data_IF_749047256219
#
_entry.id   IF_749047256219
#
_cell.length_a   1.000
_cell.length_b   1.000
_cell.length_c   1.000
_cell.angle_alpha   90.00
_cell.angle_beta   90.00
_cell.angle_gamma   90.00
#
_symmetry.space_group_name_H-M   'P 1'
#
loop_
_entity.id
_entity.type
_entity.pdbx_description
1 polymer ?
#
# COMPACT_ATOMS: atom_id res chain seq x y z
N UNK A 1 10.22 42.52 30.47
CA UNK A 1 10.35 41.08 29.83
C UNK A 1 8.74 40.79 28.88
N UNK A 2 9.35 40.67 26.89
CA UNK A 2 8.47 40.98 26.66
C UNK A 2 8.69 39.30 25.67
N UNK A 3 7.52 38.66 26.26
CA UNK A 3 7.63 37.48 25.58
C UNK A 3 6.63 37.49 23.85
N UNK A 4 7.71 37.52 22.83
CA UNK A 4 6.97 37.34 21.50
C UNK A 4 6.45 35.58 21.51
N UNK A 5 5.61 36.13 21.57
CA UNK A 5 4.54 34.67 20.83
C UNK A 5 5.02 35.07 19.22
N UNK A 6 5.46 33.64 18.59
CA UNK A 6 5.79 33.22 17.12
C UNK A 6 5.16 32.90 16.86
N UNK A 7 4.11 33.50 15.71
CA UNK A 7 3.23 33.04 15.19
C UNK A 7 3.74 31.93 14.25
N UNK A 8 3.09 30.58 14.23
CA UNK A 8 3.66 29.49 13.28
C UNK A 8 2.32 29.67 12.39
N UNK A 9 3.06 30.09 11.47
CA UNK A 9 2.16 30.09 9.76
C UNK A 9 2.06 29.05 10.12
N UNK A 10 1.46 27.89 9.62
CA UNK A 10 0.84 26.87 8.52
C UNK A 10 0.48 26.93 7.53
N UNK A 11 1.93 26.92 6.61
CA UNK A 11 1.33 26.61 5.01
C UNK A 11 0.70 25.90 4.95
N UNK A 12 -0.43 25.82 4.37
CA UNK A 12 -1.32 25.35 3.99
C UNK A 12 -1.02 24.40 2.42
N UNK A 13 -0.60 23.46 2.19
CA UNK A 13 -0.66 22.53 0.97
C UNK A 13 -2.06 22.20 0.74
N UNK A 14 -3.01 23.18 0.15
CA UNK A 14 -3.92 22.95 -0.53
C UNK A 14 -3.87 21.97 -1.90
N UNK A 15 -4.00 20.42 -1.52
CA UNK A 15 -4.07 19.57 -2.42
C UNK A 15 -5.98 19.87 -2.83
N UNK A 16 -6.18 19.94 -4.02
CA UNK A 16 -7.32 20.60 -4.53
C UNK A 16 -7.64 18.74 -4.65
N UNK A 17 -8.62 18.52 -3.24
CA UNK A 17 -9.54 17.37 -3.58
C UNK A 17 -10.85 17.60 -4.39
N UNK A 18 -10.73 17.12 -5.43
CA UNK A 18 -11.81 17.19 -6.40
C UNK A 18 -13.25 16.20 -5.61
N UNK A 19 -14.39 16.73 -5.51
CA UNK A 19 -15.58 16.03 -4.72
C UNK A 19 -15.84 14.73 -5.62
N UNK A 20 -15.23 13.61 -5.52
CA UNK A 20 -16.61 12.29 -5.99
C UNK A 20 -17.07 12.03 -4.66
N UNK A 21 -18.38 12.18 -6.15
CA UNK A 21 -19.75 11.34 -5.54
C UNK A 21 -20.07 10.05 -5.09
N UNK A 22 -19.33 10.02 -3.77
CA UNK A 22 -19.58 8.17 -3.87
C UNK A 22 -21.29 7.99 -3.40
N UNK A 23 -22.05 7.48 -5.07
CA UNK A 23 -22.89 6.94 -4.91
C UNK A 23 -23.22 6.02 -3.46
N UNK A 24 -23.73 6.03 -2.72
CA UNK A 24 -24.30 5.10 -1.44
C UNK A 24 -25.18 3.77 -1.97
N UNK A 25 -24.51 3.04 -2.36
CA UNK A 25 -25.31 1.80 -2.48
C UNK A 25 -25.85 1.11 -1.58
N UNK A 26 -27.47 1.36 -1.37
CA UNK A 26 -28.01 0.95 -0.23
C UNK A 26 -28.20 -0.71 -0.26
N UNK A 27 -27.86 -1.29 0.81
CA UNK A 27 -28.06 -2.86 1.07
C UNK A 27 -29.40 -3.39 0.69
N UNK A 28 -30.04 -4.35 -0.01
CA UNK A 28 -30.78 -4.99 0.11
C UNK A 28 -31.01 -5.86 0.86
N UNK A 29 -31.76 -5.92 1.85
CA UNK A 29 -31.59 -7.59 2.89
C UNK A 29 -32.34 -8.39 2.14
N UNK A 30 -31.41 -9.65 1.99
CA UNK A 30 -32.15 -10.87 1.50
C UNK A 30 -32.75 -11.13 2.23
N UNK A 31 -34.01 -11.26 1.97
CA UNK A 31 -35.11 -12.51 2.71
C UNK A 31 -34.45 -13.48 3.03
N UNK A 32 -34.86 -14.31 4.37
CA UNK A 32 -34.35 -16.18 4.34
C UNK A 32 -35.56 -16.56 3.79
N UNK A 33 -34.96 -17.59 3.32
CA UNK A 33 -35.49 -19.04 2.41
C UNK A 33 -36.04 -19.99 3.78
N UNK A 34 -37.42 -20.26 3.75
CA UNK A 34 -37.81 -20.64 5.00
C UNK A 34 -37.14 -22.81 4.81
N UNK A 35 -37.03 -23.07 5.66
CA UNK A 35 -36.54 -24.62 5.58
C UNK A 35 -38.59 -25.23 5.70
N UNK A 36 -38.73 -26.05 4.74
CA UNK A 36 -40.00 -27.14 4.81
C UNK A 36 -39.61 -28.47 5.07
N UNK A 37 -40.19 -28.82 6.22
CA UNK A 37 -40.14 -30.10 6.37
C UNK A 37 -40.98 -30.81 6.22
N UNK A 38 -41.10 -32.18 5.32
CA UNK A 38 -42.25 -32.88 4.95
C UNK A 38 -41.51 -34.21 4.90
N UNK A 39 -41.93 -35.04 5.17
CA UNK A 39 -42.55 -36.66 5.30
C UNK A 39 -41.57 -37.58 4.76
N UNK A 40 -41.80 -38.52 5.69
CA UNK A 40 -40.79 -39.84 5.91
C UNK A 40 -41.49 -40.67 4.29
N UNK A 41 -40.93 -41.61 4.19
CA UNK A 41 -41.64 -43.06 2.94
C UNK A 41 -40.51 -44.11 3.34
N UNK A 42 -40.76 -45.12 3.87
CA UNK A 42 -40.33 -46.42 3.60
C UNK A 42 -39.64 -46.86 2.58
N UNK A 43 -38.33 -47.47 2.32
CA UNK A 43 -38.14 -48.96 1.39
C UNK A 43 -36.90 -48.85 1.10
N UNK A 44 -36.15 -50.09 1.64
CA UNK A 44 -35.20 -50.58 1.11
C UNK A 44 -34.59 -51.12 -0.68
N UNK A 45 -33.33 -51.40 -0.88
CA UNK A 45 -32.32 -51.56 -0.21
C UNK A 45 -30.81 -50.61 -0.83
N UNK A 46 -29.80 -51.13 -0.04
CA UNK A 46 -28.50 -50.69 -0.27
C UNK A 46 -27.53 -51.14 -1.77
N UNK A 47 -27.98 -49.67 -2.10
CA UNK A 47 -26.92 -49.27 -3.68
C UNK A 47 -25.50 -48.92 -2.93
N UNK A 48 -24.40 -49.28 -3.04
CA UNK A 48 -23.19 -49.04 -2.52
C UNK A 48 -22.91 -47.46 -3.48
N UNK A 49 -22.86 -46.88 -2.92
CA UNK A 49 -22.82 -45.43 -3.59
C UNK A 49 -21.11 -45.28 -3.47
N UNK A 50 -20.52 -45.41 -4.31
CA UNK A 50 -18.86 -45.37 -4.90
C UNK A 50 -18.50 -43.83 -4.45
N UNK A 51 -17.47 -43.69 -3.53
CA UNK A 51 -17.18 -41.97 -3.36
C UNK A 51 -16.83 -41.80 -4.24
N UNK A 52 -17.48 -40.61 -5.26
CA UNK A 52 -17.15 -39.28 -5.95
C UNK A 52 -15.61 -38.48 -5.78
N UNK A 53 -14.56 -39.47 -6.18
CA UNK A 53 -13.52 -38.41 -6.02
C UNK A 53 -13.51 -36.92 -6.66
N UNK A 54 -13.79 -35.64 -5.85
CA UNK A 54 -13.99 -34.68 -6.38
C UNK A 54 -12.47 -34.17 -6.30
N UNK A 55 -11.26 -34.96 -6.43
CA UNK A 55 -10.16 -34.81 -6.73
C UNK A 55 -9.58 -34.24 -8.18
N UNK A 56 -10.11 -34.50 -8.90
CA UNK A 56 -9.56 -34.31 -10.23
C UNK A 56 -9.98 -33.42 -11.19
N UNK A 57 -11.19 -32.54 -10.37
CA UNK A 57 -10.91 -30.93 -11.33
C UNK A 57 -10.36 -30.03 -11.62
N UNK A 58 -9.44 -30.39 -12.60
CA UNK A 58 -7.92 -28.86 -12.97
C UNK A 58 -9.25 -28.34 -13.67
N UNK A 59 -9.43 -26.90 -13.00
CA UNK A 59 -10.11 -25.98 -13.90
C UNK A 59 -9.10 -25.35 -14.94
N UNK A 60 -8.78 -26.04 -16.08
CA UNK A 60 -7.94 -25.96 -17.08
C UNK A 60 -8.32 -25.00 -17.82
N UNK A 61 -7.90 -23.46 -17.77
CA UNK A 61 -8.59 -22.52 -18.88
C UNK A 61 -7.62 -22.84 -20.09
N UNK A 62 -8.05 -23.80 -20.81
CA UNK A 62 -7.79 -24.19 -22.01
C UNK A 62 -8.99 -24.07 -22.72
N UNK A 63 -8.66 -23.98 -23.96
CA UNK A 63 -9.51 -23.88 -25.25
C UNK A 63 -10.90 -24.94 -24.86
N UNK A 64 -11.91 -24.65 -25.20
CA UNK A 64 -13.27 -25.23 -24.61
C UNK A 64 -12.92 -26.50 -25.64
N UNK A 65 -13.86 -27.88 -25.44
CA UNK A 65 -13.49 -29.28 -26.47
C UNK A 65 -14.05 -29.03 -27.45
N UNK A 66 -13.58 -29.65 -28.52
CA UNK A 66 -14.29 -29.48 -30.15
C UNK A 66 -15.66 -29.89 -30.03
N UNK A 67 -16.48 -30.25 -28.98
CA UNK A 67 -17.55 -30.91 -29.17
C UNK A 67 -18.23 -29.67 -28.11
N UNK A 68 -17.39 -28.47 -27.43
CA UNK A 68 -18.30 -27.82 -26.77
C UNK A 68 -19.50 -26.39 -27.53
N UNK A 69 -20.46 -26.19 -27.15
CA UNK A 69 -21.61 -25.53 -27.88
C UNK A 69 -21.07 -24.33 -27.45
N UNK A 70 -20.87 -24.11 -28.89
CA UNK A 70 -21.26 -22.15 -29.05
C UNK A 70 -21.62 -21.65 -27.88
N UNK A 71 -21.42 -20.69 -27.35
CA UNK A 71 -22.16 -19.89 -26.24
C UNK A 71 -22.86 -19.10 -26.84
N UNK A 72 -22.79 -18.58 -27.92
CA UNK A 72 -23.71 -17.84 -29.01
C UNK A 72 -24.70 -18.57 -29.84
N UNK A 73 -25.02 -19.53 -29.87
CA UNK A 73 -25.72 -20.71 -30.92
C UNK A 73 -26.70 -20.08 -30.88
N UNK A 74 -27.45 -19.08 -30.02
CA UNK A 74 -28.41 -19.14 -30.08
C UNK A 74 -29.16 -17.17 -29.81
N UNK A 75 -27.81 -16.74 -30.30
CA UNK A 75 -27.58 -15.10 -29.81
C UNK A 75 -28.41 -14.70 -31.41
N UNK A 76 -28.50 -15.35 -32.58
CA UNK A 76 -29.29 -15.26 -33.63
C UNK A 76 -28.48 -14.55 -34.42
N UNK A 77 -26.92 -14.64 -33.65
CA UNK A 77 -25.49 -13.78 -34.34
C UNK A 77 -25.38 -12.51 -34.06
N UNK A 78 -26.57 -12.12 -32.83
CA UNK A 78 -25.72 -10.92 -32.10
C UNK A 78 -24.78 -11.37 -31.18
N UNK A 79 -23.71 -10.42 -30.96
CA UNK A 79 -22.55 -10.19 -30.37
C UNK A 79 -23.06 -9.43 -28.92
N UNK A 80 -22.44 -9.80 -27.76
CA UNK A 80 -22.10 -8.91 -26.47
C UNK A 80 -22.10 -7.32 -26.65
N UNK A 81 -23.29 -6.41 -26.44
CA UNK A 81 -23.15 -5.13 -26.57
C UNK A 81 -23.18 -4.95 -28.34
N UNK A 82 -23.91 -5.67 -29.02
CA UNK A 82 -24.00 -5.10 -30.10
C UNK A 82 -25.54 -5.56 -30.85
N UNK A 83 -25.80 -4.58 -31.73
CA UNK A 83 -27.37 -5.04 -32.62
C UNK A 83 -28.19 -3.98 -31.84
N UNK A 84 -29.65 -3.83 -32.51
CA UNK A 84 -30.40 -2.91 -32.18
C UNK A 84 -31.23 -2.40 -31.08
N UNK A 85 -30.77 -3.80 -30.13
CA UNK A 85 -31.12 -3.83 -28.39
C UNK A 85 -29.60 -3.41 -27.68
N UNK A 86 -28.22 -3.31 -28.31
CA UNK A 86 -27.15 -3.06 -27.43
C UNK A 86 -27.42 -1.96 -26.86
N UNK A 87 -27.26 -1.96 -25.11
CA UNK A 87 -27.16 -0.35 -24.39
C UNK A 87 -26.22 0.52 -25.24
N UNK A 88 -26.56 1.78 -24.73
CA UNK A 88 -25.46 2.84 -25.16
C UNK A 88 -23.99 2.41 -24.21
N UNK A 89 -23.01 2.92 -24.40
CA UNK A 89 -21.69 2.49 -23.36
C UNK A 89 -22.02 3.30 -22.06
N UNK A 90 -22.76 4.15 -22.24
CA UNK A 90 -23.30 5.15 -20.87
C UNK A 90 -23.86 3.69 -19.45
N UNK A 91 -24.81 2.86 -20.44
CA UNK A 91 -25.33 2.61 -19.97
C UNK A 91 -25.21 0.77 -19.60
N UNK A 92 -24.00 0.37 -19.89
CA UNK A 92 -23.96 -0.78 -19.99
C UNK A 92 -23.07 -1.38 -18.16
N UNK A 93 -23.55 -2.85 -17.98
CA UNK A 93 -22.89 -2.94 -16.96
C UNK A 93 -21.55 -3.07 -17.11
N UNK A 94 -20.80 -2.79 -15.94
CA UNK A 94 -19.29 -2.47 -16.11
C UNK A 94 -19.12 -3.70 -14.77
N UNK A 95 -18.03 -4.99 -15.75
CA UNK A 95 -17.61 -5.90 -14.64
C UNK A 95 -16.79 -5.17 -13.57
N UNK A 96 -16.21 -5.71 -12.22
CA UNK A 96 -15.98 -5.52 -11.45
C UNK A 96 -14.74 -4.43 -11.47
N UNK A 97 -14.01 -5.45 -12.78
CA UNK A 97 -12.09 -5.07 -13.33
C UNK A 97 -12.28 -3.95 -14.15
N UNK A 98 -13.50 -3.83 -14.65
CA UNK A 98 -13.46 -2.54 -15.84
C UNK A 98 -13.76 -1.58 -15.15
N UNK A 99 -13.54 -1.37 -14.35
CA UNK A 99 -13.76 -0.22 -13.32
C UNK A 99 -12.48 0.75 -12.70
N UNK A 100 -12.07 1.74 -12.66
CA UNK A 100 -11.14 2.42 -12.39
C UNK A 100 -11.25 2.89 -10.88
N UNK A 101 -10.70 3.06 -10.15
CA UNK A 101 -10.42 2.75 -8.98
C UNK A 101 -9.40 3.56 -8.70
N UNK A 102 -9.56 4.65 -7.78
CA UNK A 102 -8.21 5.81 -6.69
C UNK A 102 -8.53 5.51 -5.42
N UNK A 103 -7.31 5.43 -4.91
CA UNK A 103 -7.16 5.74 -3.11
C UNK A 103 -6.12 6.76 -2.90
N UNK A 104 -6.23 7.47 -1.72
CA UNK A 104 -4.97 8.36 -0.97
C UNK A 104 -4.92 7.84 -0.28
N UNK A 105 -4.16 7.41 0.65
CA UNK A 105 -3.34 7.06 1.86
C UNK A 105 -2.26 7.61 2.18
N UNK A 106 -2.29 8.80 3.32
CA UNK A 106 -1.41 9.38 4.38
C UNK A 106 -0.99 8.42 5.75
N UNK A 107 -0.36 7.75 5.75
CA UNK A 107 0.40 6.73 6.71
C UNK A 107 0.43 7.32 7.74
N UNK A 108 1.73 8.06 7.75
CA UNK A 108 1.89 9.34 8.50
C UNK A 108 2.03 10.63 8.46
N UNK A 109 1.90 11.43 8.95
CA UNK A 109 2.10 13.05 8.72
C UNK A 109 2.17 13.16 10.63
N UNK A 110 3.82 13.27 10.45
CA UNK A 110 4.14 13.50 11.89
C UNK A 110 4.65 14.79 12.56
N UNK A 111 4.55 15.17 13.52
CA UNK A 111 5.29 15.69 14.27
C UNK A 111 6.71 14.74 14.77
N UNK A 112 7.84 15.08 14.94
CA UNK A 112 8.79 14.26 15.31
C UNK A 112 9.86 15.03 16.40
N UNK A 113 10.04 14.47 17.50
CA UNK A 113 10.79 15.14 18.32
C UNK A 113 12.11 14.31 18.99
N UNK A 114 13.22 14.75 18.41
CA UNK A 114 14.42 13.23 18.82
C UNK A 114 15.67 14.45 19.54
N UNK A 115 16.35 14.68 20.49
CA UNK A 115 17.33 15.13 21.10
C UNK A 115 17.58 16.59 20.86
N UNK A 116 16.30 17.19 21.27
CA UNK A 116 15.71 18.65 21.39
C UNK A 116 15.90 19.27 20.07
N UNK A 117 15.71 18.38 18.95
CA UNK A 117 15.20 18.88 17.68
C UNK A 117 13.95 18.50 17.23
N UNK A 118 13.31 19.14 16.40
CA UNK A 118 11.90 19.09 16.18
C UNK A 118 11.83 19.29 14.98
N UNK A 119 11.04 18.45 14.14
CA UNK A 119 10.54 18.69 12.67
C UNK A 119 9.15 17.91 12.07
N UNK A 120 8.84 18.45 11.03
CA UNK A 120 7.66 16.98 10.89
C UNK A 120 8.37 16.15 9.99
N UNK A 121 7.24 15.15 9.56
CA UNK A 121 7.81 13.73 8.71
C UNK A 121 5.97 13.68 8.07
N UNK A 122 6.39 13.03 6.79
CA UNK A 122 5.25 12.55 6.02
C UNK A 122 5.64 11.32 5.61
N UNK A 123 4.57 10.64 5.06
CA UNK A 123 4.32 9.18 4.36
C UNK A 123 3.30 8.59 3.94
N UNK A 124 2.95 8.36 2.83
CA UNK A 124 1.80 8.70 1.74
C UNK A 124 1.98 7.97 0.64
N UNK A 125 0.73 7.25 0.02
CA UNK A 125 0.59 6.22 -0.98
C UNK A 125 -0.27 6.99 -1.55
N UNK A 126 -0.57 7.14 -2.98
CA UNK A 126 -1.82 7.26 -3.83
C UNK A 126 -1.50 6.35 -4.93
N UNK A 127 -2.89 5.78 -5.41
CA UNK A 127 -2.86 5.06 -6.73
C UNK A 127 -4.03 5.15 -7.52
N UNK A 128 -4.21 5.10 -8.97
CA UNK A 128 -5.23 4.98 -9.35
C UNK A 128 -5.10 4.18 -11.07
N UNK A 129 -6.07 3.00 -10.89
CA UNK A 129 -6.05 1.98 -12.08
C UNK A 129 -7.19 1.11 -12.00
N UNK A 130 -7.09 0.31 -12.51
CA UNK A 130 -7.97 -1.22 -12.67
C UNK A 130 -7.59 -2.40 -11.32
N UNK A 131 -8.02 -3.07 -11.48
CA UNK A 131 -7.92 -4.16 -10.47
C UNK A 131 -6.73 -4.73 -10.62
N UNK A 132 -6.09 -5.19 -11.68
CA UNK A 132 -4.52 -6.11 -12.06
C UNK A 132 -3.88 -4.79 -12.37
N UNK A 133 -4.08 -3.67 -12.94
CA UNK A 133 -3.03 -2.54 -13.20
C UNK A 133 -3.17 -1.12 -12.58
N UNK A 134 -2.35 -0.92 -11.89
CA UNK A 134 -2.66 1.08 -10.92
C UNK A 134 -1.25 1.38 -11.30
N UNK A 135 -1.44 2.91 -11.68
CA UNK A 135 -0.65 3.79 -11.20
C UNK A 135 -0.26 3.82 -9.84
N UNK A 136 0.91 3.84 -9.51
CA UNK A 136 0.73 4.20 -7.45
C UNK A 136 1.83 5.43 -7.54
N UNK A 137 1.75 6.36 -7.18
CA UNK A 137 2.51 7.21 -6.16
C UNK A 137 2.59 6.95 -4.67
N UNK A 138 4.22 7.02 -4.60
CA UNK A 138 4.47 7.16 -3.10
C UNK A 138 5.54 8.00 -2.49
N UNK A 139 4.85 8.86 -1.22
CA UNK A 139 5.77 9.88 -1.30
C UNK A 139 6.50 9.92 0.67
N UNK A 140 7.66 10.18 0.98
CA UNK A 140 7.96 9.90 2.13
C UNK A 140 8.39 11.08 2.01
N UNK A 141 8.84 11.95 3.56
CA UNK A 141 10.13 13.00 3.43
C UNK A 141 9.80 13.48 5.17
N UNK A 142 11.19 14.31 5.23
CA UNK A 142 10.92 15.07 6.45
C UNK A 142 11.19 16.73 6.13
N UNK A 143 10.50 17.47 6.84
CA UNK A 143 10.60 19.27 6.53
C UNK A 143 10.39 19.46 7.88
N UNK A 144 11.47 21.21 7.98
CA UNK A 144 11.70 21.88 9.12
C UNK A 144 11.75 23.29 9.01
N UNK A 145 10.95 23.79 9.40
CA UNK A 145 10.88 25.79 9.17
C UNK A 145 10.24 25.57 7.56
N UNK A 146 9.02 24.91 7.35
CA UNK A 146 8.77 25.21 6.63
C UNK A 146 9.25 24.31 5.05
N UNK A 147 10.43 24.20 5.08
CA UNK A 147 11.21 23.60 3.96
C UNK A 147 11.69 21.87 4.09
N UNK A 148 11.63 21.29 2.83
CA UNK A 148 11.41 20.05 2.50
C UNK A 148 13.13 19.80 2.92
N UNK A 149 13.34 18.72 3.91
CA UNK A 149 14.86 18.51 3.95
C UNK A 149 15.34 17.34 3.08
N UNK A 150 14.31 16.33 3.32
CA UNK A 150 14.96 15.45 2.48
C UNK A 150 12.83 14.78 1.49
N UNK A 151 13.43 14.06 0.88
CA UNK A 151 12.27 13.47 -0.04
C UNK A 151 12.53 12.07 -0.95
N UNK A 152 11.72 11.24 -0.47
CA UNK A 152 11.53 10.20 -1.88
C UNK A 152 10.39 10.38 -2.53
N UNK A 153 10.67 10.52 -3.44
CA UNK A 153 9.40 10.11 -4.34
C UNK A 153 8.95 9.22 -5.58
N UNK A 154 8.33 8.08 -5.42
CA UNK A 154 8.49 6.80 -6.58
C UNK A 154 7.17 7.40 -6.91
N UNK A 155 7.28 7.01 -8.55
CA UNK A 155 6.16 6.97 -9.74
C UNK A 155 6.11 5.38 -10.08
N UNK A 156 5.31 4.24 -9.94
CA UNK A 156 5.16 3.22 -9.97
C UNK A 156 4.21 2.84 -10.81
N UNK A 157 4.75 1.58 -11.45
CA UNK A 157 3.43 1.08 -12.32
C UNK A 157 3.63 -0.52 -11.21
N UNK A 158 2.29 -0.72 -10.45
CA UNK A 158 1.69 -1.91 -10.19
C UNK A 158 0.91 -2.72 -10.79
N UNK A 159 1.27 -4.22 -10.89
CA UNK A 159 0.40 -5.58 -11.42
C UNK A 159 0.13 -6.05 -10.49
N UNK A 160 -1.19 -6.72 -10.00
CA UNK A 160 -1.42 -7.65 -8.97
C UNK A 160 -1.09 -8.62 -9.48
N UNK A 161 -0.29 -10.02 -8.85
CA UNK A 161 0.24 -11.04 -9.65
C UNK A 161 -0.44 -12.30 -8.77
N UNK A 162 -1.15 -11.75 -7.57
CA UNK A 162 -1.88 -12.92 -6.73
C UNK A 162 -2.86 -11.78 -6.05
N UNK A 163 -3.84 -12.49 -5.22
CA UNK A 163 -4.97 -12.03 -4.60
C UNK A 163 -4.57 -11.11 -3.13
N UNK A 164 -2.82 -10.47 -2.90
CA UNK A 164 -2.59 -10.50 -1.87
C UNK A 164 -1.35 -10.20 -1.96
N UNK A 165 -0.96 -10.20 -3.40
CA UNK A 165 0.13 -9.30 -4.16
C UNK A 165 0.82 -8.65 -5.19
N UNK A 166 1.08 -7.45 -4.87
CA UNK A 166 1.51 -6.23 -6.41
C UNK A 166 2.72 -6.73 -6.56
N UNK A 167 3.39 -6.75 -7.84
CA UNK A 167 4.90 -6.58 -8.66
C UNK A 167 4.28 -4.97 -8.76
N UNK A 168 5.91 -3.84 -8.43
CA UNK A 168 5.92 -2.92 -8.63
C UNK A 168 6.90 -2.34 -9.43
N UNK A 169 6.73 -1.68 -10.71
CA UNK A 169 8.17 -1.15 -11.24
C UNK A 169 7.91 0.44 -11.82
N UNK A 170 9.35 1.53 -11.86
CA UNK A 170 9.23 2.78 -12.05
C UNK A 170 10.30 3.19 -11.86
N UNK A 171 10.32 5.00 -11.45
CA UNK A 171 11.21 5.48 -10.84
C UNK A 171 10.94 5.88 -9.33
N UNK A 172 12.11 5.88 -8.54
CA UNK A 172 12.30 6.55 -7.51
C UNK A 172 13.26 8.12 -7.55
N UNK A 173 13.12 9.33 -7.35
CA UNK A 173 13.58 10.28 -7.64
C UNK A 173 13.44 11.02 -5.43
N UNK A 174 15.20 11.04 -5.45
CA UNK A 174 15.54 11.29 -3.91
C UNK A 174 16.18 12.76 -3.65
N UNK A 175 15.79 13.53 -3.11
CA UNK A 175 16.11 14.83 -2.67
C UNK A 175 16.48 15.02 -1.47
N UNK A 176 17.69 15.81 -1.12
CA UNK A 176 18.23 16.04 0.04
C UNK A 176 18.80 17.32 -0.05
N UNK A 177 18.67 18.58 0.93
CA UNK A 177 18.60 19.79 1.25
C UNK A 177 20.28 20.10 0.92
N UNK A 178 21.02 20.62 0.27
CA UNK A 178 22.78 20.28 0.03
C UNK A 178 22.99 19.12 -0.27
N UNK A 179 22.15 18.41 -0.55
CA UNK A 179 22.74 17.07 -1.25
C UNK A 179 22.35 16.81 -2.61
N UNK A 180 23.23 16.46 -3.70
CA UNK A 180 22.53 16.19 -4.68
C UNK A 180 21.20 14.76 -4.90
N UNK A 181 20.89 15.35 -5.87
CA UNK A 181 19.42 14.67 -6.13
C UNK A 181 20.16 12.90 -6.89
N UNK A 182 19.09 11.96 -6.69
CA UNK A 182 19.31 10.80 -7.50
C UNK A 182 18.21 10.34 -7.41
N UNK A 183 18.70 9.85 -8.87
CA UNK A 183 17.32 8.73 -9.40
C UNK A 183 17.61 7.38 -9.68
N UNK A 184 16.55 6.49 -9.61
CA UNK A 184 17.07 5.21 -9.53
C UNK A 184 15.61 5.07 -10.24
N UNK A 185 15.69 3.41 -10.66
CA UNK A 185 14.86 2.12 -11.49
C UNK A 185 14.43 1.47 -10.58
N UNK A 186 12.88 1.53 -9.68
CA UNK A 186 12.45 0.72 -8.85
C UNK A 186 11.82 -0.95 -9.36
N UNK A 187 12.18 -1.74 -8.91
CA UNK A 187 11.54 -3.00 -8.83
C UNK A 187 11.23 -3.63 -7.75
N UNK A 188 9.80 -4.13 -7.44
CA UNK A 188 9.76 -4.47 -6.02
C UNK A 188 8.45 -5.25 -6.14
N UNK A 189 8.04 -5.47 -5.03
CA UNK A 189 6.79 -6.66 -4.43
C UNK A 189 6.36 -6.17 -3.24
N UNK A 190 4.75 -5.71 -3.39
CA UNK A 190 4.16 -5.28 -2.17
C UNK A 190 2.70 -6.14 -1.50
N UNK A 191 2.82 -6.42 -0.69
CA UNK A 191 1.65 -7.20 -0.13
C UNK A 191 1.37 -7.97 1.24
N UNK A 192 0.15 -8.76 1.55
CA UNK A 192 0.35 -9.19 2.53
C UNK A 192 0.71 -10.67 3.04
N UNK A 193 1.46 -10.82 4.05
CA UNK A 193 2.11 -11.93 4.10
C UNK A 193 0.97 -12.95 4.65
N UNK A 194 1.05 -14.23 5.36
CA UNK A 194 0.43 -14.78 6.79
C UNK A 194 0.64 -14.03 7.43
N UNK A 195 -0.41 -14.67 8.39
CA UNK A 195 -1.02 -12.87 9.63
C UNK A 195 -1.04 -11.61 9.67
N UNK A 196 -1.32 -11.39 8.27
CA UNK A 196 -1.46 -10.34 7.99
C UNK A 196 -0.30 -9.19 7.89
N UNK A 197 0.86 -9.64 8.20
CA UNK A 197 2.04 -8.71 7.93
C UNK A 197 2.11 -8.16 6.65
N UNK A 198 2.19 -6.45 6.54
CA UNK A 198 2.20 -5.61 5.53
C UNK A 198 3.87 -5.87 4.73
N UNK A 199 4.16 -6.31 4.14
CA UNK A 199 5.64 -6.55 3.01
C UNK A 199 5.64 -5.31 2.01
N UNK A 200 6.84 -4.78 2.03
CA UNK A 200 7.78 -4.23 1.43
C UNK A 200 9.11 -5.28 0.82
N UNK A 201 9.18 -4.74 -0.68
CA UNK A 201 10.69 -5.01 -1.14
C UNK A 201 11.14 -4.53 -2.04
N UNK A 202 11.52 -3.36 -2.45
CA UNK A 202 12.45 -2.77 -3.84
C UNK A 202 13.55 -3.20 -4.07
N UNK A 203 14.46 -3.42 -4.66
CA UNK A 203 15.50 -3.25 -5.64
C UNK A 203 15.72 -2.23 -6.66
N UNK A 204 16.84 -1.19 -6.50
CA UNK A 204 16.43 -0.13 -6.77
C UNK A 204 17.92 -0.22 -7.63
N UNK A 205 18.43 0.87 -8.84
CA UNK A 205 19.44 0.46 -10.21
C UNK A 205 19.26 2.31 -10.24
N UNK A 206 20.41 2.44 -9.63
CA UNK A 206 20.58 4.28 -9.98
C UNK A 206 21.78 4.25 -11.02
N UNK A 207 22.02 5.46 -11.33
CA UNK A 207 23.11 6.16 -11.97
C UNK A 207 24.78 5.63 -11.37
N UNK A 208 25.58 5.48 -12.41
CA UNK A 208 27.05 4.96 -11.98
C UNK A 208 27.13 3.90 -11.04
N UNK A 209 26.10 2.49 -11.77
CA UNK A 209 26.12 1.37 -10.87
C UNK A 209 25.87 1.47 -9.64
N UNK A 210 25.21 2.48 -8.96
CA UNK A 210 25.09 2.26 -7.55
C UNK A 210 23.27 1.34 -7.38
N UNK A 211 23.20 0.90 -6.69
CA UNK A 211 22.61 -0.25 -6.33
C UNK A 211 21.87 -0.32 -4.95
N UNK A 212 20.55 -0.43 -4.61
CA UNK A 212 19.87 -0.12 -3.11
C UNK A 212 19.08 -1.44 -3.01
N UNK A 213 18.59 -1.63 -1.76
CA UNK A 213 17.13 -2.50 -1.40
C UNK A 213 17.33 -2.11 -0.19
N UNK A 214 15.44 -2.05 -0.27
CA UNK A 214 14.50 -1.21 0.45
C UNK A 214 13.78 -2.64 1.21
N UNK A 215 13.71 -2.89 2.73
CA UNK A 215 12.40 -3.67 3.06
C UNK A 215 11.96 -3.13 4.21
N UNK A 216 10.66 -3.31 4.15
CA UNK A 216 10.10 -2.65 5.16
C UNK A 216 8.92 -3.52 5.62
N UNK A 217 8.50 -3.57 6.51
CA UNK A 217 7.09 -4.67 7.29
C UNK A 217 6.29 -4.13 8.56
N UNK A 218 5.26 -4.10 8.57
CA UNK A 218 4.26 -3.80 9.21
C UNK A 218 3.30 -4.56 10.04
N UNK A 219 2.69 -4.10 10.75
CA UNK A 219 1.75 -4.81 11.67
C UNK A 219 0.59 -4.55 12.41
N UNK A 220 -0.51 -4.98 12.47
CA UNK A 220 -1.81 -4.12 13.10
C UNK A 220 -2.19 -5.06 14.11
N UNK A 221 -1.40 -4.69 15.22
CA UNK A 221 -1.96 -5.78 16.35
C UNK A 221 -3.09 -5.00 17.01
N UNK A 222 -4.37 -5.35 16.98
CA UNK A 222 -5.61 -4.94 17.84
C UNK A 222 -5.78 -5.48 19.15
N UNK A 223 -5.74 -4.11 20.07
CA UNK A 223 -5.95 -4.28 21.41
C UNK A 223 -7.37 -3.90 21.55
N UNK A 224 -8.09 -3.46 20.67
CA UNK A 224 -9.47 -3.19 20.90
C UNK A 224 -10.02 -3.15 19.46
N UNK A 225 -11.46 -2.66 19.40
CA UNK A 225 -12.27 -2.67 17.85
C UNK A 225 -11.41 -1.33 16.93
N UNK A 226 -11.08 -0.25 18.31
CA UNK A 226 -10.86 1.50 17.42
C UNK A 226 -9.19 1.48 18.25
N UNK A 227 -8.38 0.57 19.01
CA UNK A 227 -6.97 0.80 19.46
C UNK A 227 -6.56 -0.17 18.96
N UNK A 228 -5.16 0.15 18.27
CA UNK A 228 -3.71 -0.97 18.09
C UNK A 228 -2.67 -0.39 17.76
N UNK A 229 -1.66 -1.50 18.56
CA UNK A 229 -0.53 -0.79 18.39
C UNK A 229 0.30 -1.52 16.66
N UNK A 230 1.20 -0.19 15.89
CA UNK A 230 1.39 -0.93 14.81
C UNK A 230 3.25 -0.87 14.82
N UNK A 231 3.50 -2.03 15.46
CA UNK A 231 4.75 -2.54 15.10
C UNK A 231 5.17 -2.06 13.60
N UNK A 232 6.52 -1.42 13.23
CA UNK A 232 6.92 -1.27 12.04
C UNK A 232 8.18 -1.15 11.81
N UNK A 233 9.33 -1.39 10.50
CA UNK A 233 10.99 -1.94 10.27
C UNK A 233 10.50 -1.39 9.09
N UNK A 234 11.63 -0.75 9.07
CA UNK A 234 12.61 -0.54 8.19
C UNK A 234 13.94 -1.01 7.21
N UNK A 235 14.60 -1.57 6.59
CA UNK A 235 16.07 -1.65 6.22
C UNK A 235 16.91 -1.05 5.13
N UNK A 236 17.94 -0.49 4.77
CA UNK A 236 18.14 -0.47 3.78
C UNK A 236 19.43 -0.72 3.42
N UNK A 237 19.72 -0.95 2.28
CA UNK A 237 21.54 -1.76 1.89
C UNK A 237 21.63 -1.10 0.86
N UNK A 238 22.79 -0.27 0.50
CA UNK A 238 23.42 0.28 -0.73
C UNK A 238 24.37 -0.77 -1.20
N UNK A 239 24.74 -1.07 -2.82
CA UNK A 239 25.59 -1.32 -3.18
C UNK A 239 27.00 -0.85 -2.97
N UNK A 240 27.16 0.43 -3.09
CA UNK A 240 27.83 1.58 -3.69
C UNK A 240 28.34 2.24 -2.43
N UNK A 241 29.06 2.93 -1.94
CA UNK A 241 29.26 4.40 -1.18
C UNK A 241 28.81 5.56 -2.01
N UNK A 242 28.43 6.70 -1.32
CA UNK A 242 27.90 7.65 -1.78
C UNK A 242 28.25 8.60 -1.18
N UNK A 243 29.32 8.78 -0.79
CA UNK A 243 29.83 10.07 0.69
C UNK A 243 29.02 11.62 -0.10
N UNK A 244 28.57 11.84 -1.08
CA UNK A 244 27.64 13.24 -1.09
C UNK A 244 26.44 12.68 -0.54
N UNK A 245 26.18 11.94 -0.06
CA UNK A 245 25.05 11.51 0.80
C UNK A 245 25.23 11.09 2.29
N UNK A 246 26.34 11.13 2.47
CA UNK A 246 26.51 9.93 3.73
C UNK A 246 25.98 8.61 3.93
N UNK A 247 26.18 7.56 3.07
CA UNK A 247 25.62 6.65 2.39
C UNK A 247 26.75 5.46 2.38
N UNK A 248 27.19 4.75 3.07
CA UNK A 248 27.95 3.65 3.04
C UNK A 248 27.63 2.37 2.64
N UNK A 249 28.35 1.57 1.56
CA UNK A 249 28.27 0.55 1.08
C UNK A 249 27.72 -1.03 2.09
N UNK A 250 26.67 -2.07 1.78
CA UNK A 250 26.57 -2.40 2.49
C UNK A 250 25.06 -2.56 3.33
N UNK A 251 24.82 -2.91 5.01
CA UNK A 251 24.08 -2.07 5.39
C UNK A 251 24.32 -1.39 5.92
N UNK A 252 22.99 -0.23 5.32
CA UNK A 252 23.16 1.07 5.79
C UNK A 252 22.41 2.02 7.13
N UNK A 253 21.32 1.33 7.07
CA UNK A 253 20.38 1.93 8.49
C UNK A 253 18.82 1.21 8.14
N UNK A 254 18.49 1.37 9.34
CA UNK A 254 17.53 0.58 10.09
C UNK A 254 16.33 1.35 10.83
N UNK A 255 15.73 1.63 10.60
CA UNK A 255 14.68 2.11 11.71
C UNK A 255 13.13 0.74 12.49
N UNK A 256 13.27 0.70 13.51
CA UNK A 256 12.09 0.13 14.03
C UNK A 256 11.02 1.27 14.84
N UNK A 257 9.69 1.39 14.61
CA UNK A 257 8.92 1.95 15.17
C UNK A 257 7.63 1.04 16.02
N UNK A 258 7.31 2.00 17.03
CA UNK A 258 5.78 1.26 17.73
C UNK A 258 4.97 2.45 17.51
N UNK A 259 3.91 2.72 17.22
CA UNK A 259 3.32 3.37 17.35
C UNK A 259 1.29 2.96 18.06
N UNK A 260 1.26 3.90 18.45
CA UNK A 260 -0.10 3.44 19.21
C UNK A 260 -0.97 4.39 18.60
N UNK A 261 -2.17 3.63 17.63
CA UNK A 261 -2.75 4.29 16.80
C UNK A 261 -4.70 4.14 17.24
N UNK A 262 -4.97 5.09 17.15
CA UNK A 262 -6.48 5.25 17.60
C UNK A 262 -7.28 5.50 16.49
N UNK A 263 -8.55 4.95 16.36
CA UNK A 263 -9.63 5.14 14.94
C UNK A 263 -10.79 5.74 15.83
N UNK A 264 -10.51 7.32 15.67
CA UNK A 264 -11.25 8.08 15.62
C UNK A 264 -12.46 7.58 14.71
N UNK A 265 -12.89 7.77 13.73
CA UNK A 265 -13.37 7.15 12.36
C UNK A 265 -11.83 6.23 11.63
N UNK A 266 -12.96 5.11 10.76
CA UNK A 266 -11.88 5.12 10.13
C UNK A 266 -10.82 5.55 8.74
N UNK A 267 -11.40 6.32 8.88
CA UNK A 267 -10.59 8.02 7.50
C UNK A 267 -9.27 8.61 8.38
N UNK A 268 -9.67 8.78 9.74
CA UNK A 268 -8.78 9.12 10.52
C UNK A 268 -8.41 8.59 11.69
N UNK A 269 -7.21 8.62 12.02
CA UNK A 269 -6.47 8.00 13.00
C UNK A 269 -5.32 8.73 13.43
N UNK A 270 -5.51 9.29 14.59
CA UNK A 270 -4.64 9.52 15.40
C UNK A 270 -3.48 8.56 16.04
N UNK A 271 -2.11 8.97 16.30
CA UNK A 271 -0.95 8.37 16.88
C UNK A 271 -0.35 9.44 17.86
N UNK A 272 0.01 8.48 18.59
CA UNK A 272 1.60 8.89 19.28
C UNK A 272 2.72 7.29 19.25
N UNK A 273 3.63 7.52 19.11
CA UNK A 273 4.78 6.62 19.11
C UNK A 273 6.27 7.05 19.47
N UNK A 274 6.95 5.77 19.10
CA UNK A 274 8.30 5.97 19.31
C UNK A 274 8.70 5.29 18.29
N UNK A 275 10.35 5.97 17.99
CA UNK A 275 11.41 4.71 16.11
C UNK A 275 12.62 5.30 17.00
N UNK A 276 12.95 3.85 16.68
CA UNK A 276 14.59 4.01 17.22
C UNK A 276 15.20 3.63 15.53
N UNK A 277 16.14 4.00 15.17
CA UNK A 277 16.84 4.71 13.82
C UNK A 277 18.12 4.51 14.46
N UNK A 278 19.12 3.80 14.01
CA UNK A 278 20.32 2.99 13.55
C UNK A 278 21.00 3.52 12.14
N UNK A 279 22.10 3.88 11.60
CA UNK A 279 23.35 4.04 10.85
C UNK A 279 24.16 2.67 11.07
N UNK A 280 24.49 1.96 10.13
CA UNK A 280 25.45 0.78 10.49
C UNK A 280 26.76 1.01 9.09
N UNK A 281 27.63 0.24 9.40
CA UNK A 281 28.76 0.25 8.62
C UNK A 281 29.86 1.45 8.48
N UNK A 282 30.14 2.11 7.82
CA UNK A 282 31.05 3.27 6.54
C UNK A 282 29.52 4.14 6.71
N UNK A 283 28.21 3.87 6.67
CA UNK A 283 27.51 4.96 7.17
C UNK A 283 27.07 5.52 8.52
N UNK A 284 27.81 4.90 9.57
CA UNK A 284 27.07 5.16 10.84
C UNK A 284 28.80 6.01 10.89
N UNK A 285 30.15 5.69 10.58
CA UNK A 285 31.44 6.35 10.57
C UNK A 285 31.00 8.06 10.39
N UNK A 286 30.81 7.69 8.71
CA UNK A 286 30.10 8.85 7.82
C UNK A 286 29.65 10.07 8.88
N UNK A 287 28.37 9.72 9.40
CA UNK A 287 27.44 10.04 10.52
C UNK A 287 28.29 11.13 11.70
N UNK A 288 29.27 9.69 11.95
CA UNK A 288 29.92 10.42 13.29
C UNK A 288 31.02 11.20 12.90
N UNK A 289 32.03 11.27 11.31
CA UNK A 289 32.45 12.45 11.23
C UNK A 289 32.18 13.78 11.04
N UNK A 290 30.36 13.52 10.50
CA UNK A 290 29.87 15.30 10.33
C UNK A 290 29.24 15.27 11.86
N UNK A 291 29.03 14.64 13.35
CA UNK A 291 29.27 14.87 14.47
C UNK A 291 27.12 14.99 14.48
N UNK A 292 27.52 13.93 13.89
CA UNK A 292 26.10 12.80 13.82
C UNK A 292 25.58 12.04 14.78
N UNK A 293 24.91 11.62 15.07
CA UNK A 293 24.45 10.10 15.66
C UNK A 293 24.57 8.86 14.97
N UNK A 294 25.11 7.81 15.52
CA UNK A 294 24.58 6.41 14.75
C UNK A 294 23.48 6.08 15.26
N UNK A 295 23.19 5.93 16.71
CA UNK A 295 21.41 5.85 16.94
C UNK A 295 20.78 6.85 17.35
N UNK A 296 19.48 6.84 16.92
CA UNK A 296 18.33 8.14 17.67
C UNK A 296 17.46 7.53 17.95
N UNK A 297 16.98 7.63 19.11
CA UNK A 297 15.29 7.40 19.87
C UNK A 297 14.50 8.62 19.39
N UNK A 298 13.46 8.18 18.71
CA UNK A 298 12.43 9.87 18.30
C UNK A 298 11.04 9.42 18.73
N UNK A 299 10.56 10.68 19.44
CA UNK A 299 9.19 10.46 19.77
C UNK A 299 7.87 11.29 18.68
N UNK A 300 7.28 10.00 18.26
CA UNK A 300 6.27 10.68 17.18
C UNK A 300 5.10 11.09 17.73
N UNK A 301 4.41 12.44 16.84
CA UNK A 301 2.64 12.23 17.78
C UNK A 301 2.11 12.45 16.01
N UNK A 302 1.36 12.15 15.76
CA UNK A 302 0.95 12.31 14.13
C UNK A 302 -1.09 11.57 13.95
N UNK A 303 -0.81 12.18 12.91
CA UNK A 303 -2.36 11.30 12.21
C UNK A 303 -2.05 10.58 10.50
N UNK A 304 -2.68 9.19 11.08
CA UNK A 304 -2.93 8.48 9.41
C UNK A 304 -4.42 9.56 8.87
N UNK A 305 -4.80 8.91 7.42
CA UNK A 305 -5.97 9.51 6.74
C UNK A 305 -5.82 8.90 5.62
N UNK A 306 -7.30 8.28 5.24
CA UNK A 306 -7.33 7.86 3.66
C UNK A 306 -8.50 7.96 3.40
N UNK A 307 -8.78 8.31 1.69
CA UNK A 307 -9.27 8.88 1.03
C UNK A 307 -10.03 7.83 -0.37
#
# INVERSE_FOLDING_TARGET
>A
MKTRLKKIVFGMVVVLALPFAAQGQTQNSHVGHGSSSGSETTGDPATEMTPMDHGAMKMQGGSPPADARDPNAYSGGFKRNEGQYALDPRYRLKMSDEHLFASLRMNNLEYVRARGQEWGAYEGQAWIGSTFNRLVLKGEGEFKDGKIQESRTEVLWGHAISTFWDTQMGGRFDYGRGEPSRQWLALGVQGLAPYWFELDATAYLGSEGRTALRFSAEYNLLLTQKLYLQPAMEVNFYGKDDPERDIGRGFSDGKVGLRLKYEITRQFVPYIGVEWSSKFGKTADMAEEAGGAKQETRFVAGVGFWF
#
